data_IF_439313756899
#
_entry.id   IF_439313756899
#
_cell.length_a   1.000
_cell.length_b   1.000
_cell.length_c   1.000
_cell.angle_alpha   90.00
_cell.angle_beta   90.00
_cell.angle_gamma   90.00
#
_symmetry.space_group_name_H-M   'P 1'
#
loop_
_entity.id
_entity.type
_entity.pdbx_description
1 polymer ?
#
# COMPACT_ATOMS: atom_id res chain seq x y z
N UNK A 1 -14.37 -9.77 6.02
CA UNK A 1 -14.17 -9.94 4.70
C UNK A 1 -13.23 -9.09 3.98
N UNK A 2 -11.51 -10.02 4.01
CA UNK A 2 -10.61 -9.27 3.74
C UNK A 2 -11.17 -8.23 2.39
N UNK A 3 -10.61 -7.27 2.27
CA UNK A 3 -11.07 -6.24 1.08
C UNK A 3 -10.06 -6.86 0.08
N UNK A 4 -10.51 -7.41 -1.12
CA UNK A 4 -9.64 -7.65 -2.45
C UNK A 4 -9.20 -6.26 -3.20
N UNK A 5 -7.83 -5.74 -2.19
CA UNK A 5 -7.92 -4.80 -3.43
C UNK A 5 -6.95 -5.39 -4.55
N UNK A 6 -6.36 -6.53 -4.69
CA UNK A 6 -6.50 -6.69 -6.26
C UNK A 6 -7.51 -6.72 -7.31
N UNK A 7 -8.69 -6.35 -6.93
CA UNK A 7 -10.19 -6.26 -8.10
C UNK A 7 -10.25 -4.39 -8.33
N UNK A 8 -9.56 -3.53 -7.77
CA UNK A 8 -9.99 -2.35 -7.60
C UNK A 8 -8.64 -1.06 -8.21
N UNK A 9 -8.89 -0.43 -8.55
CA UNK A 9 -7.93 1.02 -8.51
C UNK A 9 -7.88 1.85 -7.50
N UNK A 10 -6.59 1.91 -6.33
CA UNK A 10 -6.20 2.61 -5.69
C UNK A 10 -4.93 3.10 -5.42
N UNK A 11 -4.92 4.00 -5.10
CA UNK A 11 -3.86 5.33 -5.08
C UNK A 11 -2.81 5.03 -3.88
N UNK A 12 -1.23 4.86 -4.11
CA UNK A 12 -0.53 4.73 -2.65
C UNK A 12 0.30 5.44 -2.77
N UNK A 13 0.03 6.26 -1.44
CA UNK A 13 0.58 7.38 -0.68
C UNK A 13 1.93 7.02 0.18
N UNK A 14 2.86 7.67 -0.06
CA UNK A 14 3.96 7.51 1.20
C UNK A 14 4.16 8.28 1.81
N UNK A 15 3.73 7.42 3.22
CA UNK A 15 3.76 8.11 4.73
C UNK A 15 2.15 8.33 5.28
N UNK A 16 1.88 8.78 6.19
CA UNK A 16 0.63 9.44 6.60
C UNK A 16 -0.19 10.83 6.94
N UNK A 17 -1.42 10.86 6.51
CA UNK A 17 -1.82 12.38 6.55
C UNK A 17 -2.40 12.95 5.05
N UNK A 18 -3.13 13.96 4.91
CA UNK A 18 -3.58 14.75 3.61
C UNK A 18 -2.55 15.08 2.76
N UNK A 19 -1.13 15.20 3.26
CA UNK A 19 0.07 15.72 2.25
C UNK A 19 1.21 14.76 2.04
N UNK A 20 0.92 13.20 2.42
CA UNK A 20 1.33 12.34 2.08
C UNK A 20 1.30 12.22 0.23
N UNK A 21 2.93 12.13 -0.38
CA UNK A 21 3.05 12.45 -2.07
C UNK A 21 2.29 11.18 -2.52
N UNK A 22 1.90 10.82 -3.49
CA UNK A 22 1.27 9.71 -4.29
C UNK A 22 2.43 9.23 -4.91
N UNK A 23 2.74 7.92 -4.70
CA UNK A 23 3.93 7.15 -4.89
C UNK A 23 3.52 6.46 -6.15
N UNK A 24 2.80 5.73 -5.93
CA UNK A 24 1.68 4.63 -7.42
C UNK A 24 0.48 4.62 -6.97
N UNK A 25 0.30 3.45 -7.88
CA UNK A 25 -1.14 3.31 -8.06
C UNK A 25 -1.30 1.69 -8.59
N UNK A 26 -2.24 0.99 -7.61
CA UNK A 26 -2.50 -0.36 -7.90
C UNK A 26 -4.00 -0.12 -9.50
N UNK A 27 -3.72 -0.79 -10.13
CA UNK A 27 -4.63 -1.47 -10.98
C UNK A 27 -5.22 -2.11 -11.74
N UNK A 28 -6.06 -2.90 -10.37
CA UNK A 28 -7.08 -4.00 -10.43
C UNK A 28 -5.61 -5.30 -11.02
N UNK A 29 -4.61 -5.03 -10.32
CA UNK A 29 -3.58 -5.85 -10.33
C UNK A 29 -2.67 -6.24 -8.99
N UNK A 30 -2.21 -6.99 -8.28
CA UNK A 30 -0.95 -7.18 -7.22
C UNK A 30 -0.05 -6.72 -7.16
N UNK A 31 0.47 -5.11 -7.96
CA UNK A 31 1.26 -4.68 -8.24
C UNK A 31 1.62 -2.85 -7.82
N UNK A 32 1.90 -2.25 -7.58
CA UNK A 32 2.03 -0.79 -7.17
C UNK A 32 2.75 -0.09 -8.36
N UNK A 33 2.58 0.31 -9.13
CA UNK A 33 2.99 1.05 -10.34
C UNK A 33 3.65 2.32 -10.40
N UNK A 34 4.20 2.91 -10.39
CA UNK A 34 4.49 4.41 -10.84
C UNK A 34 5.62 4.92 -11.78
N UNK A 35 5.06 5.47 -12.41
CA UNK A 35 4.88 6.16 -13.94
C UNK A 35 5.48 5.45 -14.68
N UNK A 36 4.94 3.70 -14.76
CA UNK A 36 5.21 2.89 -15.59
C UNK A 36 6.19 1.42 -15.33
N UNK A 37 6.51 1.81 -13.97
CA UNK A 37 6.98 1.35 -13.05
C UNK A 37 6.60 0.40 -12.17
N UNK A 38 7.27 -1.31 -11.83
CA UNK A 38 6.44 -1.77 -10.52
C UNK A 38 7.59 -1.29 -9.54
N UNK A 39 6.99 -0.88 -8.51
CA UNK A 39 7.73 -0.58 -7.13
C UNK A 39 7.50 -0.75 -6.17
N UNK A 40 6.28 -2.07 -5.93
CA UNK A 40 6.07 -2.51 -4.83
C UNK A 40 5.18 -3.68 -5.51
N UNK A 41 4.68 -4.60 -4.18
CA UNK A 41 3.87 -5.84 -5.33
C UNK A 41 3.09 -6.06 -2.96
N UNK A 42 2.10 -6.28 -3.76
CA UNK A 42 0.88 -6.84 -2.72
C UNK A 42 0.42 -8.03 -2.94
N UNK A 43 0.21 -8.75 -2.02
CA UNK A 43 0.12 -9.96 -1.72
C UNK A 43 -1.47 -10.47 -0.80
N UNK A 44 -2.45 -10.05 -1.30
CA UNK A 44 -3.48 -10.02 -0.43
C UNK A 44 -3.53 -8.60 0.47
N UNK A 45 -3.33 -8.77 1.89
CA UNK A 45 -3.21 -7.89 2.96
C UNK A 45 -1.84 -7.38 3.31
N UNK A 46 -1.05 -8.04 2.29
CA UNK A 46 0.68 -7.96 2.77
C UNK A 46 1.04 -6.72 2.04
N UNK A 47 2.26 -6.32 1.63
CA UNK A 47 3.23 -5.20 0.57
C UNK A 47 4.18 -5.65 0.80
N UNK A 48 4.85 -5.73 0.17
CA UNK A 48 6.48 -6.46 -0.14
C UNK A 48 6.78 -5.70 -1.47
N UNK A 49 8.47 -5.30 -1.14
CA UNK A 49 9.15 -4.62 -1.88
C UNK A 49 9.42 -5.34 -3.52
N UNK A 50 9.80 -4.76 -4.48
CA UNK A 50 10.39 -5.70 -5.67
C UNK A 50 11.06 -6.43 -5.18
N UNK A 51 12.24 -6.26 -4.23
CA UNK A 51 13.21 -7.35 -4.24
C UNK A 51 12.55 -9.04 -3.26
N UNK A 52 11.10 -8.42 -3.03
CA UNK A 52 10.71 -9.48 -2.23
C UNK A 52 10.67 -9.25 -0.97
N UNK A 53 11.27 -8.23 -0.35
CA UNK A 53 11.45 -7.80 1.14
C UNK A 53 9.61 -7.66 1.74
N UNK A 54 9.79 -8.12 2.60
CA UNK A 54 7.99 -7.53 3.66
C UNK A 54 8.29 -6.11 4.04
N UNK A 55 7.76 -5.43 3.84
CA UNK A 55 7.38 -4.20 3.94
C UNK A 55 6.38 -3.62 5.44
N UNK A 56 4.95 -4.28 5.06
CA UNK A 56 4.14 -4.28 6.17
C UNK A 56 2.60 -5.00 6.08
N UNK A 57 2.10 -4.75 6.56
CA UNK A 57 0.27 -5.15 6.49
C UNK A 57 -0.75 -4.49 5.88
N UNK A 58 -0.89 -4.49 5.01
CA UNK A 58 -2.39 -3.55 5.12
C UNK A 58 -3.53 -3.18 6.16
N UNK A 59 -3.67 -2.61 6.83
CA UNK A 59 -5.11 -2.56 7.85
C UNK A 59 -6.03 -1.77 7.31
N UNK A 60 -7.26 -2.19 6.93
CA UNK A 60 -8.08 -1.08 6.47
C UNK A 60 -8.94 -0.21 7.58
N UNK A 61 -8.88 0.93 7.79
CA UNK A 61 -9.05 2.36 8.83
C UNK A 61 -10.16 3.14 7.99
N UNK A 62 -11.41 2.60 8.61
CA UNK A 62 -12.57 3.59 7.55
C UNK A 62 -12.87 3.66 6.01
N UNK A 63 -12.38 2.36 5.75
CA UNK A 63 -12.09 2.73 3.88
C UNK A 63 -10.75 3.14 3.56
N UNK A 64 -10.09 3.48 4.21
CA UNK A 64 -8.37 4.02 3.92
C UNK A 64 -7.70 3.11 4.05
N UNK A 65 -6.99 1.84 3.18
CA UNK A 65 -5.87 0.87 3.81
C UNK A 65 -4.52 1.56 3.97
N UNK A 66 -4.19 1.53 5.47
CA UNK A 66 -2.96 1.57 6.43
C UNK A 66 -1.80 0.44 6.36
N UNK A 67 -0.81 0.99 5.56
CA UNK A 67 0.46 -0.32 5.59
C UNK A 67 1.26 0.38 6.47
N UNK A 68 0.80 -0.81 7.67
CA UNK A 68 1.65 -0.79 8.92
C UNK A 68 3.04 -1.79 8.60
N UNK A 69 4.03 -1.07 8.87
CA UNK A 69 5.01 -1.97 9.62
C UNK A 69 5.99 -1.86 11.05
N UNK A 70 6.73 -2.63 10.93
CA UNK A 70 7.56 -3.12 12.70
C UNK A 70 9.14 -1.57 12.09
N UNK A 71 8.67 -0.54 13.07
CA UNK A 71 9.44 0.42 12.83
C UNK A 71 10.40 0.28 13.92
N UNK A 72 11.70 0.95 14.53
CA UNK A 72 12.44 1.31 15.97
C UNK A 72 11.46 1.73 16.58
N UNK A 73 10.23 2.31 16.67
CA UNK A 73 9.90 2.62 18.06
C UNK A 73 8.00 2.43 18.07
N UNK A 74 7.49 1.49 16.98
CA UNK A 74 6.27 1.13 17.28
C UNK A 74 5.51 0.90 15.43
N UNK A 75 4.80 0.34 15.52
CA UNK A 75 3.90 -0.10 14.38
C UNK A 75 3.89 1.66 13.53
N UNK A 76 4.52 1.62 12.42
CA UNK A 76 4.06 3.12 11.53
C UNK A 76 3.57 2.62 10.06
N UNK A 77 2.81 3.88 10.04
CA UNK A 77 2.16 3.75 8.66
C UNK A 77 3.57 4.22 7.43
N UNK A 78 4.06 3.10 6.65
CA UNK A 78 4.39 3.31 5.78
C UNK A 78 4.27 4.06 4.49
N UNK A 79 2.89 3.30 4.65
CA UNK A 79 1.79 3.84 2.97
C UNK A 79 0.61 4.02 3.24
N UNK A 80 -0.27 4.78 2.66
CA UNK A 80 -1.87 4.69 2.38
C UNK A 80 -2.13 4.16 1.47
N UNK A 81 -3.32 3.92 1.38
CA UNK A 81 -3.85 3.55 0.31
C UNK A 81 -5.06 3.67 0.38
N UNK A 82 -5.48 4.39 -0.82
CA UNK A 82 -7.14 5.01 -1.02
C UNK A 82 -7.99 4.94 -2.61
N UNK A 83 -9.08 4.18 -2.53
CA UNK A 83 -9.40 4.32 -3.59
C UNK A 83 -9.25 5.72 -4.69
N UNK A 84 -9.68 5.43 -5.62
CA UNK A 84 -9.20 6.37 -6.79
C UNK A 84 -10.47 7.11 -7.16
#
# INVERSE_FOLDING_TARGET
>A
MAKDYSAGRYNVYQGRGPSAPLIGRIDEDEFVRSNGKLIYRVDGDEFYDMSGNFIGSIVEVDGVGLVIGQGQGGETCHFMIMDE
#
